data_IF_822489554707
#
_entry.id   IF_822489554707
#
_cell.length_a   1.000
_cell.length_b   1.000
_cell.length_c   1.000
_cell.angle_alpha   90.00
_cell.angle_beta   90.00
_cell.angle_gamma   90.00
#
_symmetry.space_group_name_H-M   'P 1'
#
loop_
_entity.id
_entity.type
_entity.pdbx_description
1 polymer ?
#
# COMPACT_ATOMS: atom_id res chain seq x y z
N UNK A 1 -8.23 8.74 7.46
CA UNK A 1 -7.15 8.88 6.24
C UNK A 1 -7.66 8.47 4.56
N UNK A 2 -7.23 9.13 3.75
CA UNK A 2 -7.33 8.49 2.62
C UNK A 2 -6.06 8.26 2.15
N UNK A 3 -6.89 6.87 1.38
CA UNK A 3 -5.88 5.67 0.77
C UNK A 3 -5.47 6.31 -0.50
N UNK A 4 -5.47 6.68 -1.25
CA UNK A 4 -5.96 7.51 -2.73
C UNK A 4 -6.00 8.73 -2.67
N UNK A 5 -4.99 9.70 -2.62
CA UNK A 5 -5.10 11.49 -2.78
C UNK A 5 -5.89 11.82 -3.71
N UNK A 6 -7.03 12.50 -3.80
CA UNK A 6 -7.17 13.20 -5.07
C UNK A 6 -7.98 12.49 -6.47
N UNK A 7 -8.75 10.95 -5.78
CA UNK A 7 -9.77 10.66 -6.57
C UNK A 7 -10.53 11.44 -7.32
N UNK A 8 -11.21 12.93 -6.44
CA UNK A 8 -12.09 13.69 -6.85
C UNK A 8 -11.36 14.80 -7.58
N UNK A 9 -10.72 15.09 -8.72
CA UNK A 9 -9.92 16.47 -8.45
C UNK A 9 -10.92 17.39 -8.12
N UNK A 10 -11.78 17.66 -8.30
CA UNK A 10 -12.19 19.16 -7.70
C UNK A 10 -12.29 19.14 -5.64
N UNK A 11 -12.49 18.12 -5.41
CA UNK A 11 -12.31 18.01 -4.00
C UNK A 11 -10.82 18.23 -3.71
N UNK A 12 -9.97 17.88 -4.34
CA UNK A 12 -8.27 18.21 -4.03
C UNK A 12 -8.23 19.70 -4.16
N UNK A 13 -8.31 20.69 -5.37
CA UNK A 13 -8.80 21.98 -5.48
C UNK A 13 -9.46 22.42 -4.46
N UNK A 14 -10.34 21.86 -3.88
CA UNK A 14 -11.11 22.91 -3.06
C UNK A 14 -10.59 22.51 -1.17
N UNK A 15 -9.72 21.71 -0.84
CA UNK A 15 -8.81 21.75 -0.02
C UNK A 15 -7.93 22.60 -0.12
N UNK A 16 -6.91 22.89 -1.53
CA UNK A 16 -5.88 23.05 -1.66
C UNK A 16 -5.86 24.55 -1.55
N UNK A 17 -7.28 25.42 -2.43
CA UNK A 17 -7.38 26.73 -2.30
C UNK A 17 -8.15 27.06 -0.69
N UNK A 18 -8.27 26.01 0.16
CA UNK A 18 -8.69 26.54 1.41
C UNK A 18 -7.09 26.43 2.24
N UNK A 19 -6.78 25.39 2.52
CA UNK A 19 -5.20 25.97 2.60
C UNK A 19 -4.52 27.36 2.24
N UNK A 20 -4.39 27.35 1.41
CA UNK A 20 -3.98 28.85 0.46
C UNK A 20 -4.72 30.42 1.83
N UNK A 21 -6.22 29.81 1.90
CA UNK A 21 -6.90 31.20 2.21
C UNK A 21 -6.76 31.26 3.38
N UNK A 22 -6.29 30.46 4.09
CA UNK A 22 -5.67 30.07 5.66
C UNK A 22 -3.99 30.13 5.47
N UNK A 23 -3.61 30.50 5.02
CA UNK A 23 -2.03 30.96 4.80
C UNK A 23 -0.96 29.61 5.70
N UNK A 24 -1.89 28.72 5.38
CA UNK A 24 -1.09 27.86 6.16
C UNK A 24 0.07 26.89 5.18
N UNK A 25 1.18 26.94 6.08
CA UNK A 25 2.26 26.78 5.35
C UNK A 25 2.80 25.32 5.86
N UNK A 26 2.68 23.91 5.04
CA UNK A 26 2.99 22.58 5.96
C UNK A 26 4.11 22.05 4.54
N UNK A 27 4.84 21.24 4.91
CA UNK A 27 4.82 20.02 3.93
C UNK A 27 3.84 18.82 3.80
N UNK A 28 3.84 18.92 2.94
CA UNK A 28 2.83 17.18 2.44
C UNK A 28 2.93 15.94 1.59
N UNK A 29 2.59 15.34 2.59
CA UNK A 29 2.91 13.91 1.96
C UNK A 29 1.81 12.95 1.76
N UNK A 30 1.33 12.89 0.48
CA UNK A 30 0.45 12.23 -0.44
C UNK A 30 0.62 11.17 -0.40
N UNK A 31 -0.89 10.26 -0.84
CA UNK A 31 -0.80 8.36 -1.44
C UNK A 31 -1.52 8.65 -2.46
N UNK A 32 -1.19 8.65 -3.61
CA UNK A 32 -1.94 8.18 -4.41
C UNK A 32 -1.59 6.62 -5.40
N UNK A 33 -2.32 6.82 -6.45
CA UNK A 33 -2.49 5.33 -7.50
C UNK A 33 -1.50 6.27 -8.86
N UNK A 34 -1.09 5.14 -9.62
CA UNK A 34 -0.48 5.85 -10.94
C UNK A 34 -1.26 6.88 -11.60
N UNK A 35 -2.70 5.78 -11.89
CA UNK A 35 -3.84 6.46 -12.82
C UNK A 35 -4.43 7.84 -12.42
N UNK A 36 -4.56 8.09 -11.21
CA UNK A 36 -5.19 9.30 -10.25
C UNK A 36 -4.09 9.98 -11.00
N UNK A 37 -3.16 10.08 -10.27
CA UNK A 37 -2.15 11.15 -10.74
C UNK A 37 -1.58 11.43 -11.97
N UNK A 38 -1.81 10.19 -13.25
CA UNK A 38 -1.69 10.80 -14.59
C UNK A 38 -3.16 11.75 -15.17
N UNK A 39 -4.37 11.19 -14.67
CA UNK A 39 -5.69 12.02 -14.87
C UNK A 39 -5.34 13.34 -14.46
N UNK A 40 -4.72 13.29 -13.39
CA UNK A 40 -5.02 14.74 -12.78
C UNK A 40 -3.67 15.81 -12.03
N UNK A 41 -2.52 15.68 -13.33
CA UNK A 41 -1.52 16.26 -13.33
C UNK A 41 -1.37 17.42 -13.10
N UNK A 42 -2.13 18.33 -13.51
CA UNK A 42 -2.40 19.81 -12.67
C UNK A 42 -2.37 20.11 -11.53
N UNK A 43 -3.17 19.11 -10.81
CA UNK A 43 -3.78 19.04 -9.59
C UNK A 43 -2.48 18.57 -8.48
N UNK A 44 -2.08 18.40 -9.07
CA UNK A 44 -0.24 17.15 -8.32
C UNK A 44 0.74 18.71 -8.65
N UNK A 45 0.49 19.56 -9.13
CA UNK A 45 1.54 20.57 -9.78
C UNK A 45 1.20 21.56 -8.87
N UNK A 46 -0.40 21.78 -8.80
CA UNK A 46 -0.22 23.04 -7.77
C UNK A 46 -0.59 22.51 -6.34
N UNK A 47 -0.56 21.13 -6.13
CA UNK A 47 -0.36 20.71 -4.52
C UNK A 47 1.29 20.93 -4.22
N UNK A 48 2.10 20.23 -5.28
CA UNK A 48 3.48 20.80 -5.24
C UNK A 48 4.00 22.56 -4.89
N UNK A 49 2.91 23.68 -5.25
CA UNK A 49 3.85 24.63 -5.04
C UNK A 49 3.14 25.07 -3.68
N UNK A 50 1.74 24.32 -3.11
CA UNK A 50 1.61 24.28 -1.94
C UNK A 50 2.16 23.77 -0.45
N UNK A 51 3.50 23.00 -1.10
CA UNK A 51 4.21 22.58 -0.60
C UNK A 51 4.43 20.68 -0.47
N UNK A 52 3.82 20.24 -1.72
CA UNK A 52 3.78 18.91 -1.35
C UNK A 52 5.84 18.59 -1.40
N UNK A 53 6.41 17.62 -0.58
CA UNK A 53 7.47 17.32 -1.12
C UNK A 53 7.70 15.70 -0.81
N UNK A 54 6.95 14.85 -0.57
CA UNK A 54 6.53 13.45 -0.84
C UNK A 54 5.26 13.24 -1.38
N UNK A 55 5.49 11.40 -1.80
CA UNK A 55 4.42 10.80 -2.41
C UNK A 55 4.94 9.46 -2.83
N UNK A 56 3.77 8.76 -2.20
CA UNK A 56 3.32 7.47 -2.05
C UNK A 56 2.86 6.87 -3.55
N UNK A 57 3.42 6.41 -4.40
CA UNK A 57 2.91 5.70 -5.30
C UNK A 57 2.88 4.36 -5.37
N UNK A 58 1.49 3.76 -5.27
CA UNK A 58 1.54 2.53 -5.57
C UNK A 58 1.29 2.14 -6.65
N UNK A 59 2.47 1.51 -7.31
CA UNK A 59 3.14 0.48 -8.41
C UNK A 59 2.82 -0.92 -8.76
N UNK A 60 2.72 -1.30 -7.06
CA UNK A 60 3.14 -2.72 -6.45
C UNK A 60 3.81 -4.15 -7.34
N UNK A 61 3.77 -3.84 -8.70
CA UNK A 61 4.26 -4.92 -9.51
C UNK A 61 5.54 -4.08 -10.53
N UNK A 62 6.34 -4.67 -10.96
CA UNK A 62 7.48 -3.83 -12.28
C UNK A 62 7.13 -4.64 -13.13
N UNK A 63 6.20 -5.55 -13.89
CA UNK A 63 5.70 -6.36 -15.00
C UNK A 63 4.10 -6.71 -14.86
N UNK A 64 4.26 -7.24 -16.40
CA UNK A 64 3.05 -8.01 -16.42
C UNK A 64 2.08 -9.01 -15.87
N UNK A 65 3.13 -10.27 -15.53
CA UNK A 65 2.59 -10.65 -14.51
C UNK A 65 2.31 -11.16 -12.83
N UNK A 66 3.52 -9.97 -12.23
CA UNK A 66 3.01 -9.27 -11.11
C UNK A 66 1.84 -8.75 -11.00
N UNK A 67 1.52 -7.62 -12.27
CA UNK A 67 0.19 -6.73 -12.64
C UNK A 67 -1.15 -7.63 -12.60
N UNK A 68 -1.01 -9.05 -13.13
CA UNK A 68 -2.02 -9.94 -13.49
C UNK A 68 -2.30 -10.53 -12.08
N UNK A 69 -1.25 -10.77 -11.24
CA UNK A 69 -1.77 -11.79 -10.15
C UNK A 69 -2.31 -10.74 -9.20
N UNK A 70 -2.06 -8.94 -9.49
CA UNK A 70 -2.89 -8.63 -8.27
C UNK A 70 -3.84 -7.54 -8.55
N UNK A 71 -4.50 -8.02 -10.36
CA UNK A 71 -5.88 -8.16 -10.65
C UNK A 71 -5.76 -5.79 -11.11
N UNK A 72 -4.38 -5.67 -11.19
CA UNK A 72 -4.38 -4.79 -11.50
C UNK A 72 -4.79 -4.22 -13.06
N UNK A 73 -5.89 -3.04 -12.98
CA UNK A 73 -6.21 -2.51 -14.55
C UNK A 73 -4.73 -1.52 -15.43
N UNK A 74 -3.84 -1.27 -14.20
CA UNK A 74 -2.99 -0.11 -15.20
C UNK A 74 -2.32 -1.07 -15.66
N UNK A 75 -1.52 -0.92 -16.90
CA UNK A 75 -0.76 -1.51 -17.92
C UNK A 75 0.99 -0.75 -17.11
N UNK A 76 2.02 -1.73 -17.11
CA UNK A 76 3.49 -1.31 -16.90
C UNK A 76 3.69 -0.29 -17.67
N UNK A 77 3.60 0.01 -18.54
CA UNK A 77 3.51 1.59 -19.46
C UNK A 77 2.87 3.26 -18.56
N UNK A 78 2.23 2.21 -18.03
CA UNK A 78 1.28 4.08 -17.90
C UNK A 78 1.78 3.90 -15.93
N UNK A 79 2.65 2.88 -15.38
CA UNK A 79 3.31 2.42 -14.41
C UNK A 79 4.85 3.53 -13.98
N UNK A 80 4.88 3.67 -15.65
CA UNK A 80 6.42 4.16 -15.76
C UNK A 80 6.17 5.56 -15.89
N UNK A 81 4.82 6.07 -17.01
CA UNK A 81 4.71 7.16 -17.14
C UNK A 81 4.22 7.77 -15.83
N UNK A 82 3.72 7.28 -14.75
CA UNK A 82 3.31 7.86 -13.92
C UNK A 82 4.96 8.20 -12.89
N UNK A 83 5.75 7.27 -12.60
CA UNK A 83 6.64 7.59 -12.19
C UNK A 83 7.71 8.36 -12.78
N UNK A 84 7.49 8.62 -14.22
CA UNK A 84 8.24 9.61 -14.83
C UNK A 84 8.00 10.97 -14.51
N UNK A 85 6.75 11.48 -14.58
CA UNK A 85 5.67 12.70 -14.09
C UNK A 85 6.40 13.02 -12.65
N UNK A 86 6.01 12.07 -11.82
CA UNK A 86 6.34 12.37 -10.04
C UNK A 86 7.33 13.06 -10.01
N UNK A 87 8.50 11.96 -10.88
CA UNK A 87 10.20 12.92 -11.03
C UNK A 87 10.12 14.04 -11.41
N UNK A 88 8.89 14.31 -12.39
CA UNK A 88 8.98 15.59 -12.47
C UNK A 88 8.94 16.88 -12.15
N UNK A 89 8.18 16.32 -10.79
CA UNK A 89 7.72 17.61 -9.81
C UNK A 89 8.82 17.79 -9.27
N UNK A 90 9.71 17.27 -8.88
CA UNK A 90 11.25 17.48 -8.33
C UNK A 90 10.89 17.11 -6.70
N UNK A 91 9.82 15.87 -6.33
CA UNK A 91 9.71 15.78 -5.34
C UNK A 91 10.32 14.11 -4.53
N UNK A 92 10.28 13.86 -3.68
CA UNK A 92 10.99 12.80 -2.94
C UNK A 92 9.65 11.47 -3.62
N UNK A 93 10.07 10.58 -4.11
CA UNK A 93 8.73 8.99 -4.41
C UNK A 93 9.36 7.80 -3.60
N UNK A 94 8.53 7.56 -2.91
CA UNK A 94 8.29 5.98 -2.67
C UNK A 94 7.12 5.12 -3.00
N UNK A 95 7.85 4.20 -3.44
CA UNK A 95 6.71 2.99 -3.60
C UNK A 95 6.84 1.73 -3.07
N UNK A 96 5.81 0.97 -3.10
CA UNK A 96 5.67 -0.70 -2.94
C UNK A 96 5.24 -1.46 -3.40
N UNK A 97 6.22 -2.41 -3.46
CA UNK A 97 6.11 -3.86 -4.34
C UNK A 97 5.20 -4.64 -3.19
N UNK A 98 4.91 -5.80 -3.84
CA UNK A 98 4.10 -7.09 -3.05
C UNK A 98 4.65 -7.67 -3.62
N UNK A 99 5.59 -8.79 -2.76
CA UNK A 99 6.37 -10.03 -2.51
C UNK A 99 5.04 -11.58 -2.86
N UNK A 100 4.85 -11.77 -3.71
CA UNK A 100 4.25 -13.19 -3.93
C UNK A 100 4.40 -14.34 -2.80
N UNK A 101 3.65 -14.42 -2.31
CA UNK A 101 4.29 -15.83 -2.47
C UNK A 101 4.99 -16.89 -2.62
N UNK A 102 4.18 -16.64 -3.73
CA UNK A 102 4.68 -17.63 -4.92
C UNK A 102 6.16 -17.69 -5.83
N UNK A 103 6.94 -16.34 -5.08
CA UNK A 103 8.45 -15.45 -5.36
C UNK A 103 9.66 -17.08 -5.31
N UNK A 104 9.93 -17.66 -5.99
CA UNK A 104 11.21 -17.93 -5.91
C UNK A 104 12.62 -16.93 -5.68
N UNK A 105 13.58 -17.53 -5.64
CA UNK A 105 15.22 -16.90 -5.58
C UNK A 105 15.41 -16.11 -6.70
N UNK A 106 15.22 -16.51 -8.25
CA UNK A 106 15.52 -15.89 -8.81
C UNK A 106 14.37 -14.90 -9.10
N UNK A 107 13.21 -14.71 -8.92
CA UNK A 107 12.16 -13.77 -8.59
C UNK A 107 12.24 -12.50 -7.97
N UNK A 108 13.38 -13.16 -6.72
CA UNK A 108 13.27 -12.27 -5.75
C UNK A 108 14.97 -11.24 -6.32
N UNK A 109 15.46 -12.09 -6.58
CA UNK A 109 16.93 -11.32 -7.67
C UNK A 109 16.72 -10.14 -8.41
N UNK A 110 15.59 -10.48 -9.46
CA UNK A 110 15.36 -9.69 -11.06
C UNK A 110 14.60 -8.34 -9.98
N UNK A 111 13.52 -8.57 -9.11
CA UNK A 111 13.22 -7.48 -8.21
C UNK A 111 14.41 -6.50 -7.68
N UNK A 112 15.39 -6.75 -6.76
CA UNK A 112 16.56 -6.48 -6.18
C UNK A 112 16.84 -5.65 -7.76
N UNK A 113 17.47 -6.35 -8.16
CA UNK A 113 18.45 -5.15 -10.28
C UNK A 113 17.36 -4.85 -10.01
N UNK A 114 16.30 -4.50 -10.29
CA UNK A 114 14.98 -3.66 -10.95
C UNK A 114 15.07 -2.35 -10.38
N UNK A 115 14.96 -2.82 -8.32
CA UNK A 115 14.65 -1.59 -7.63
C UNK A 115 16.06 -0.71 -7.46
N UNK A 116 17.49 -1.22 -8.00
CA UNK A 116 18.32 -0.37 -7.75
C UNK A 116 18.56 0.32 -8.42
N UNK A 117 18.24 0.02 -10.42
CA UNK A 117 18.21 1.16 -11.22
C UNK A 117 17.52 2.16 -11.20
N UNK A 118 16.30 2.26 -10.18
CA UNK A 118 15.11 3.11 -10.11
C UNK A 118 15.70 3.80 -8.78
N UNK A 119 15.12 5.59 -8.85
CA UNK A 119 15.92 6.57 -7.72
C UNK A 119 14.85 6.48 -6.71
N UNK A 120 13.44 6.12 -7.15
CA UNK A 120 12.76 5.98 -5.60
C UNK A 120 13.50 5.34 -5.04
N UNK A 121 12.69 5.38 -3.53
CA UNK A 121 12.61 4.56 -2.32
C UNK A 121 11.84 3.59 -2.41
N UNK A 122 12.30 2.28 -2.37
CA UNK A 122 11.33 1.11 -2.52
C UNK A 122 11.19 0.56 -1.22
N UNK A 123 9.77 0.28 -0.98
CA UNK A 123 9.18 -0.79 0.52
C UNK A 123 9.06 -1.60 -0.89
N UNK A 124 8.44 -3.54 0.30
CA UNK A 124 8.67 -4.30 -0.12
C UNK A 124 7.45 -5.18 1.37
N UNK A 125 6.27 -5.25 0.64
CA UNK A 125 5.55 -5.98 1.70
C UNK A 125 5.23 -7.75 1.21
N UNK A 126 4.63 -8.21 1.90
CA UNK A 126 3.78 -9.64 1.01
C UNK A 126 2.52 -9.56 0.96
N UNK A 127 2.58 -10.07 0.55
CA UNK A 127 0.67 -10.37 -0.42
C UNK A 127 -0.01 -10.98 1.01
N UNK A 128 -0.91 -10.24 1.62
CA UNK A 128 -1.71 -10.75 2.77
C UNK A 128 -3.42 -10.23 2.07
N UNK A 129 -4.24 -11.25 1.98
CA UNK A 129 -5.40 -11.69 1.88
C UNK A 129 -6.08 -10.74 3.09
N UNK A 130 -6.59 -9.57 2.96
CA UNK A 130 -7.24 -8.76 3.99
C UNK A 130 -8.68 -9.21 4.01
N UNK A 131 -9.38 -9.51 5.15
CA UNK A 131 -10.72 -9.73 5.57
C UNK A 131 -11.41 -8.48 4.59
N UNK A 132 -12.32 -8.98 4.03
CA UNK A 132 -13.22 -8.10 2.67
C UNK A 132 -12.88 -7.79 1.64
N UNK A 133 -11.67 -8.28 0.77
CA UNK A 133 -11.19 -8.16 0.28
C UNK A 133 -11.29 -8.92 -0.80
N UNK A 134 -11.31 -8.67 -2.48
CA UNK A 134 -11.40 -9.89 -3.31
C UNK A 134 -10.85 -11.11 -3.01
N UNK A 135 -9.38 -10.94 -2.89
CA UNK A 135 -8.58 -12.05 -2.35
C UNK A 135 -8.95 -12.44 -0.85
N UNK A 136 -9.11 -12.05 0.04
CA UNK A 136 -9.86 -12.94 0.91
C UNK A 136 -10.71 -13.85 0.49
N UNK A 137 -11.97 -13.67 -0.12
CA UNK A 137 -12.69 -14.19 -0.57
C UNK A 137 -12.05 -15.49 -1.44
N UNK A 138 -10.82 -15.67 -2.61
CA UNK A 138 -10.44 -16.24 -3.34
C UNK A 138 -9.28 -16.87 -2.87
N UNK A 139 -8.67 -16.44 -1.73
CA UNK A 139 -7.14 -17.09 -0.99
C UNK A 139 -7.23 -17.79 0.34
N UNK A 140 -8.97 -17.08 1.11
CA UNK A 140 -8.93 -17.50 2.84
C UNK A 140 -8.76 -18.98 2.86
N UNK A 141 -8.89 -19.78 1.74
CA UNK A 141 -9.53 -21.14 2.06
C UNK A 141 -7.85 -22.12 1.67
N UNK A 142 -6.99 -21.49 1.72
CA UNK A 142 -5.42 -21.76 1.28
C UNK A 142 -4.33 -21.03 2.04
N UNK A 143 -4.74 -20.63 3.38
CA UNK A 143 -4.13 -20.17 4.19
C UNK A 143 -3.66 -20.86 5.02
N UNK A 144 -2.19 -20.70 5.55
CA UNK A 144 -1.88 -21.61 6.21
C UNK A 144 -1.94 -21.21 7.70
N UNK A 145 -2.24 -19.99 7.80
CA UNK A 145 -2.46 -19.53 8.70
C UNK A 145 -3.72 -18.27 9.11
N UNK A 146 -4.66 -18.63 10.04
CA UNK A 146 -5.48 -17.75 10.78
C UNK A 146 -5.43 -16.41 11.51
N UNK A 147 -3.95 -16.93 12.18
CA UNK A 147 -3.92 -15.91 13.09
C UNK A 147 -3.72 -14.22 12.89
N UNK A 148 -4.39 -13.52 12.94
CA UNK A 148 -4.37 -11.99 12.74
C UNK A 148 -3.58 -11.20 13.33
N UNK A 149 -2.98 -11.60 14.56
CA UNK A 149 -1.44 -11.05 14.12
C UNK A 149 -0.10 -10.75 13.01
N UNK A 150 -0.91 -12.13 12.67
CA UNK A 150 0.43 -12.33 11.13
C UNK A 150 -0.12 -11.54 10.02
N UNK A 151 -1.57 -10.81 9.80
CA UNK A 151 -1.93 -10.12 8.87
C UNK A 151 -1.18 -8.66 8.93
N UNK A 152 -0.25 -8.78 8.86
CA UNK A 152 0.76 -7.47 9.06
C UNK A 152 1.41 -7.36 7.56
N UNK A 153 1.08 -7.39 6.00
CA UNK A 153 1.96 -7.39 5.05
C UNK A 153 3.38 -7.48 5.18
N UNK A 154 3.77 -8.27 6.66
CA UNK A 154 5.21 -8.32 6.67
C UNK A 154 5.25 -10.09 6.97
N UNK A 155 4.64 -10.61 7.06
CA UNK A 155 4.17 -12.48 7.53
C UNK A 155 3.65 -12.58 6.10
N UNK A 156 4.23 -13.90 5.63
CA UNK A 156 3.35 -14.97 4.93
C UNK A 156 2.44 -15.81 5.44
N UNK A 157 1.16 -15.27 4.66
CA UNK A 157 0.26 -16.11 5.73
C UNK A 157 -0.36 -17.21 4.32
N UNK A 158 -0.29 -17.09 3.23
CA UNK A 158 -0.25 -18.05 1.93
C UNK A 158 0.74 -18.67 2.28
N UNK A 159 0.41 -19.92 1.50
CA UNK A 159 1.56 -21.02 1.38
C UNK A 159 2.72 -20.48 0.17
N UNK A 160 3.88 -20.52 0.54
CA UNK A 160 5.20 -19.85 -0.42
C UNK A 160 5.95 -21.29 -1.08
N UNK A 161 6.39 -20.70 -2.04
CA UNK A 161 6.84 -21.76 -3.29
C UNK A 161 8.47 -21.77 -2.43
N UNK A 162 9.17 -20.94 -2.22
CA UNK A 162 10.14 -21.20 -0.99
C UNK A 162 9.73 -22.04 0.21
N UNK A 163 10.90 -22.44 0.75
CA UNK A 163 10.18 -23.18 2.54
C UNK A 163 10.62 -21.76 3.09
N UNK A 164 9.56 -21.77 4.20
CA UNK A 164 9.13 -20.41 4.73
C UNK A 164 10.33 -19.49 5.40
N UNK A 165 11.37 -20.55 5.96
CA UNK A 165 12.92 -19.80 6.07
C UNK A 165 13.80 -19.10 5.15
N UNK A 166 13.29 -19.66 3.98
CA UNK A 166 14.19 -19.21 2.78
C UNK A 166 13.48 -17.87 2.65
N UNK A 167 12.03 -17.86 2.08
CA UNK A 167 11.47 -16.83 2.01
C UNK A 167 11.39 -15.48 2.19
N UNK A 168 11.84 -15.83 3.65
CA UNK A 168 11.91 -14.81 4.86
C UNK A 168 13.30 -14.20 4.93
N UNK A 169 14.13 -15.03 4.43
CA UNK A 169 15.45 -15.30 3.92
C UNK A 169 15.77 -14.25 2.98
N UNK A 170 14.93 -14.14 1.56
CA UNK A 170 15.38 -12.98 0.46
C UNK A 170 14.94 -12.06 0.70
N UNK A 171 13.03 -12.46 1.63
CA UNK A 171 12.32 -11.29 1.78
C UNK A 171 13.38 -9.90 2.43
N UNK A 172 13.77 -10.51 3.97
CA UNK A 172 15.12 -9.93 4.75
C UNK A 172 16.02 -8.78 4.04
N UNK A 173 17.00 -10.02 3.33
CA UNK A 173 17.93 -9.66 2.12
C UNK A 173 17.65 -8.52 1.24
N UNK A 174 16.66 -8.58 0.35
CA UNK A 174 15.85 -7.69 -0.04
C UNK A 174 15.69 -6.50 0.64
N UNK A 175 15.03 -6.14 2.00
CA UNK A 175 14.86 -5.00 2.54
C UNK A 175 16.29 -4.25 2.89
N UNK A 176 16.85 -4.77 3.18
CA UNK A 176 18.29 -4.78 3.61
C UNK A 176 18.80 -3.96 2.36
N UNK A 177 19.11 -4.85 0.88
CA UNK A 177 19.47 -3.90 -0.07
C UNK A 177 18.85 -2.39 -0.51
N UNK A 178 17.26 -2.86 -0.60
CA UNK A 178 16.68 -1.46 -0.70
C UNK A 178 16.84 -0.44 0.58
N UNK A 179 17.23 -0.68 1.47
CA UNK A 179 17.20 -0.01 2.93
C UNK A 179 19.07 0.79 2.40
N UNK A 180 20.13 -0.53 2.09
CA UNK A 180 21.43 0.26 1.64
C UNK A 180 21.33 1.52 0.75
N UNK A 181 20.40 1.38 -0.28
CA UNK A 181 20.46 2.00 -1.24
C UNK A 181 19.81 3.61 -1.18
N UNK A 182 19.29 3.79 -0.19
CA UNK A 182 18.86 5.18 0.29
C UNK A 182 19.96 5.44 1.98
N UNK A 183 20.39 4.62 2.31
CA UNK A 183 21.51 5.03 3.46
C UNK A 183 22.27 5.94 2.37
N UNK A 184 22.21 7.10 2.47
CA UNK A 184 23.59 8.24 1.91
C UNK A 184 24.01 9.50 3.35
N UNK A 185 25.06 9.63 3.53
CA UNK A 185 25.09 10.75 4.60
C UNK A 185 24.00 11.07 5.32
N UNK A 186 23.89 12.06 4.39
CA UNK A 186 22.50 13.06 4.36
C UNK A 186 21.21 12.43 5.00
N UNK A 187 21.10 11.18 5.08
CA UNK A 187 19.87 10.69 5.35
C UNK A 187 20.71 10.10 6.84
N UNK A 188 21.88 10.00 7.01
CA UNK A 188 21.71 9.55 8.50
C UNK A 188 22.60 10.97 9.33
N UNK A 189 22.41 11.77 8.69
CA UNK A 189 23.07 13.29 9.17
C UNK A 189 21.27 13.81 9.63
N UNK A 190 20.60 13.45 8.76
CA UNK A 190 18.96 13.86 8.82
C UNK A 190 18.53 13.17 10.06
N UNK A 191 18.42 11.79 10.12
CA UNK A 191 17.41 10.54 11.18
C UNK A 191 18.79 11.04 12.55
N UNK A 192 20.25 11.89 12.77
CA UNK A 192 20.53 11.68 13.67
C UNK A 192 19.70 13.34 14.64
N UNK A 193 19.93 14.17 13.36
CA UNK A 193 19.41 15.11 14.01
C UNK A 193 17.54 15.64 14.16
N UNK A 194 16.76 14.31 13.80
CA UNK A 194 15.72 14.29 14.37
C UNK A 194 15.80 13.77 15.62
N UNK A 195 17.00 12.41 15.98
CA UNK A 195 17.01 11.92 17.26
C UNK A 195 16.87 12.57 18.31
N UNK A 196 18.31 13.65 17.81
CA UNK A 196 18.30 14.86 18.70
C UNK A 196 17.86 15.91 18.95
N UNK A 197 16.60 16.15 18.19
CA UNK A 197 15.72 16.64 18.56
C UNK A 197 14.35 16.23 19.28
N UNK A 198 13.97 14.72 19.19
CA UNK A 198 13.31 14.34 19.98
C UNK A 198 13.91 14.29 21.60
N UNK A 199 15.26 13.64 21.54
CA UNK A 199 16.15 13.34 23.08
C UNK A 199 16.11 14.88 24.00
N UNK A 200 15.91 16.16 23.17
CA UNK A 200 15.99 17.16 23.77
C UNK A 200 14.35 17.96 24.48
N UNK A 201 13.72 17.08 23.75
CA UNK A 201 12.19 17.59 24.45
C UNK A 201 12.01 16.09 25.48
N UNK A 202 12.99 15.43 25.88
CA UNK A 202 12.34 14.19 26.68
C UNK A 202 11.81 13.26 25.96
N UNK A 203 11.28 13.21 24.36
CA UNK A 203 11.16 11.97 23.82
C UNK A 203 11.87 10.94 23.34
N UNK A 204 11.78 9.82 23.57
CA UNK A 204 12.58 8.25 23.42
C UNK A 204 11.69 7.78 22.62
N UNK A 205 10.60 7.96 21.56
CA UNK A 205 9.89 7.22 20.60
C UNK A 205 10.25 6.86 19.79
N UNK A 206 11.14 8.09 19.17
CA UNK A 206 12.07 7.93 17.83
C UNK A 206 12.78 6.83 17.56
N UNK A 207 13.75 6.90 19.30
CA UNK A 207 14.77 5.79 19.09
C UNK A 207 14.00 4.31 19.03
N UNK A 208 13.24 4.24 20.10
CA UNK A 208 12.38 2.90 19.95
C UNK A 208 11.82 2.49 19.38
N UNK A 209 11.85 3.53 18.17
CA UNK A 209 10.67 3.12 16.71
C UNK A 209 11.81 2.56 15.69
N UNK A 210 13.23 3.30 15.78
CA UNK A 210 14.62 2.76 15.10
C UNK A 210 14.88 1.17 15.70
N UNK A 211 14.83 1.23 16.84
CA UNK A 211 15.30 -0.18 17.16
C UNK A 211 14.36 -1.52 17.05
N UNK A 212 13.07 -1.10 17.12
CA UNK A 212 11.29 -1.97 16.84
C UNK A 212 11.52 -2.39 15.39
N UNK A 213 12.36 -1.23 14.63
CA UNK A 213 12.54 -1.52 13.02
C UNK A 213 13.33 -2.70 12.82
N UNK A 214 14.59 -2.81 13.16
CA UNK A 214 15.94 -3.94 13.26
C UNK A 214 15.40 -5.52 13.99
N UNK A 215 14.10 -5.48 14.71
CA UNK A 215 13.58 -6.73 15.03
C UNK A 215 12.33 -6.80 14.13
N UNK A 216 11.66 -6.15 13.21
CA UNK A 216 10.64 -6.65 12.47
C UNK A 216 11.21 -6.98 11.14
N UNK A 217 12.38 -6.62 10.51
CA UNK A 217 12.63 -7.34 9.43
C UNK A 217 13.91 -8.45 10.03
N UNK A 218 13.23 -9.40 11.03
CA UNK A 218 14.34 -10.56 11.29
C UNK A 218 13.68 -11.69 10.38
N UNK A 219 14.45 -12.93 9.95
CA UNK A 219 13.62 -14.45 9.69
C UNK A 219 13.44 -15.05 10.75
N UNK A 220 14.07 -15.43 11.99
CA UNK A 220 13.89 -15.95 13.40
C UNK A 220 12.34 -15.57 13.68
N UNK A 221 12.71 -14.53 14.02
CA UNK A 221 11.84 -13.68 14.75
C UNK A 221 10.37 -14.09 13.40
N UNK A 222 10.14 -13.58 12.23
CA UNK A 222 8.71 -14.18 11.77
C UNK A 222 8.76 -15.58 11.59
N UNK A 223 9.68 -16.49 11.71
CA UNK A 223 9.36 -18.00 11.62
C UNK A 223 8.68 -18.20 13.20
N UNK A 224 9.41 -17.41 14.04
CA UNK A 224 8.81 -17.76 15.49
C UNK A 224 7.36 -18.01 16.02
N UNK A 225 6.67 -16.48 15.01
CA UNK A 225 6.19 -16.25 15.42
C UNK A 225 5.02 -16.98 14.83
N UNK A 226 5.22 -17.74 13.77
CA UNK A 226 4.18 -18.78 12.98
C UNK A 226 3.82 -20.07 14.23
N UNK A 227 5.22 -20.40 15.10
CA UNK A 227 4.76 -20.97 15.94
C UNK A 227 4.60 -21.01 17.16
N UNK A 228 4.18 -19.44 17.57
CA UNK A 228 3.26 -18.82 18.57
C UNK A 228 2.03 -19.59 18.42
N UNK A 229 0.54 -19.84 19.59
CA UNK A 229 -0.36 -20.34 19.87
C UNK A 229 -0.87 -19.32 19.51
N UNK A 230 -2.39 -19.73 18.40
CA UNK A 230 -3.02 -18.59 18.08
C UNK A 230 -4.39 -18.20 18.92
N UNK A 231 -4.06 -16.67 19.15
CA UNK A 231 -5.22 -15.94 20.35
C UNK A 231 -6.52 -15.82 19.70
N UNK A 232 -6.29 -15.23 18.02
CA UNK A 232 -7.15 -14.52 17.75
C UNK A 232 -7.03 -15.29 16.20
N UNK A 233 -7.87 -16.15 16.06
CA UNK A 233 -8.43 -16.87 14.86
C UNK A 233 -9.72 -16.18 14.30
N UNK A 234 -8.81 -15.69 12.98
CA UNK A 234 -10.02 -14.99 12.02
C UNK A 234 -10.84 -15.90 11.34
N UNK A 235 -12.47 -15.77 11.59
CA UNK A 235 -13.43 -16.66 10.28
C UNK A 235 -13.00 -16.73 8.90
N UNK A 236 -13.28 -17.96 8.54
CA UNK A 236 -13.06 -17.49 7.45
C UNK A 236 -14.56 -17.48 6.30
N UNK A 237 -14.76 -16.12 5.40
CA UNK A 237 -15.58 -15.46 4.90
C UNK A 237 -16.90 -16.93 4.36
N UNK A 238 -18.06 -16.57 4.30
CA UNK A 238 -18.83 -17.98 3.88
C UNK A 238 -18.78 -17.85 2.24
N UNK A 239 -19.44 -19.11 1.76
CA UNK A 239 -19.04 -19.50 0.69
C UNK A 239 -19.53 -18.51 -0.26
N UNK A 240 -18.36 -17.69 -1.24
CA UNK A 240 -19.71 -17.48 -2.25
C UNK A 240 -20.31 -18.12 -3.29
N UNK A 241 -21.47 -17.74 -3.46
CA UNK A 241 -22.61 -17.99 -4.18
C UNK A 241 -22.20 -17.19 -5.16
N UNK A 242 -21.33 -17.68 -6.82
CA UNK A 242 -21.16 -17.44 -7.98
C UNK A 242 -21.99 -15.87 -8.45
N UNK A 243 -22.98 -15.95 -8.04
CA UNK A 243 -24.23 -14.64 -8.73
C UNK A 243 -23.93 -13.62 -7.56
N UNK A 244 -23.31 -13.55 -6.25
CA UNK A 244 -23.13 -12.41 -5.46
C UNK A 244 -21.96 -11.36 -5.95
N UNK A 245 -22.30 -10.23 -6.32
CA UNK A 245 -21.82 -9.44 -6.64
C UNK A 245 -21.12 -8.83 -5.51
N UNK A 246 -19.46 -8.31 -5.47
CA UNK A 246 -18.82 -7.68 -4.34
C UNK A 246 -19.31 -7.01 -3.52
N UNK A 247 -19.64 -6.18 -3.82
CA UNK A 247 -20.88 -4.90 -3.74
C UNK A 247 -21.88 -5.21 -3.04
N UNK A 248 -22.19 -6.09 -3.05
CA UNK A 248 -23.46 -6.22 -2.06
C UNK A 248 -22.82 -6.76 -0.59
N UNK A 249 -21.82 -7.47 -0.94
CA UNK A 249 -21.27 -7.84 0.69
C UNK A 249 -21.00 -6.75 1.71
N UNK A 250 -20.09 -5.66 0.71
CA UNK A 250 -20.15 -4.70 1.75
C UNK A 250 -21.29 -3.50 2.34
N UNK A 251 -22.83 -4.06 1.58
CA UNK A 251 -23.61 -3.19 1.79
C UNK A 251 -24.66 -3.47 3.71
N UNK A 252 -24.48 -4.92 3.53
CA UNK A 252 -25.25 -5.88 4.55
C UNK A 252 -24.16 -5.54 6.14
N UNK A 253 -23.12 -5.39 5.56
CA UNK A 253 -21.83 -5.26 6.83
C UNK A 253 -21.62 -3.98 7.70
N UNK A 254 -22.13 -3.35 6.59
CA UNK A 254 -21.97 -1.94 7.03
C UNK A 254 -23.17 -1.33 8.14
N UNK A 255 -23.35 -1.88 9.39
CA UNK A 255 -24.42 -1.45 10.53
C UNK A 255 -23.51 -0.83 11.18
N UNK A 256 -22.78 0.45 10.60
CA UNK A 256 -22.42 1.68 11.31
C UNK A 256 -23.68 1.99 12.01
N UNK A 257 -23.34 3.30 13.02
CA UNK A 257 -24.67 4.56 13.68
C UNK A 257 -25.84 4.58 12.96
N UNK A 258 -25.72 4.47 11.21
CA UNK A 258 -27.01 5.09 10.84
C UNK A 258 -27.30 3.97 9.64
N UNK A 259 -27.50 2.43 10.08
CA UNK A 259 -27.98 1.85 9.41
C UNK A 259 -28.75 1.89 8.08
N UNK A 260 -29.76 2.29 8.34
CA UNK A 260 -31.53 3.02 7.59
C UNK A 260 -30.53 4.16 6.56
N UNK A 261 -29.89 5.31 6.67
CA UNK A 261 -29.28 6.25 5.57
C UNK A 261 -28.18 5.32 5.03
N UNK A 262 -27.60 4.46 5.45
CA UNK A 262 -26.25 4.00 4.89
C UNK A 262 -27.06 3.34 3.60
N UNK A 263 -28.14 2.31 4.29
CA UNK A 263 -28.77 1.42 2.99
C UNK A 263 -29.19 2.53 1.78
N UNK A 264 -30.14 3.37 2.03
CA UNK A 264 -31.07 4.17 1.32
C UNK A 264 -29.75 4.78 0.08
N UNK A 265 -28.86 5.54 1.06
CA UNK A 265 -27.54 5.94 0.48
C UNK A 265 -26.76 5.24 -0.69
N UNK A 266 -26.80 3.53 -0.21
CA UNK A 266 -26.06 2.78 -0.86
C UNK A 266 -27.08 2.27 -1.66
N UNK A 267 -28.29 1.79 -1.76
CA UNK A 267 -29.50 1.52 -2.99
C UNK A 267 -29.61 3.16 -3.69
N UNK A 268 -29.41 4.37 -3.62
CA UNK A 268 -29.46 5.69 -4.63
C UNK A 268 -28.12 5.45 -5.32
N UNK A 269 -26.99 5.11 -5.18
CA UNK A 269 -25.26 4.61 -5.30
C UNK A 269 -25.43 3.66 -6.70
N UNK A 270 -26.24 2.41 -6.29
CA UNK A 270 -26.31 1.18 -6.90
C UNK A 270 -27.36 1.34 -8.01
N UNK A 271 -28.34 1.93 -7.64
CA UNK A 271 -29.28 2.74 -8.91
C UNK A 271 -28.91 3.73 -9.94
N UNK A 272 -28.31 4.70 -9.77
CA UNK A 272 -27.81 5.52 -10.12
C UNK A 272 -26.15 4.86 -11.21
N UNK A 273 -25.64 4.13 -10.76
CA UNK A 273 -24.44 3.32 -11.52
C UNK A 273 -24.80 2.53 -12.66
N UNK A 274 -26.69 1.60 -12.45
CA UNK A 274 -27.53 1.39 -13.03
C UNK A 274 -27.93 2.13 -14.12
N UNK A 275 -27.91 3.36 -13.97
CA UNK A 275 -28.76 4.20 -14.77
C UNK A 275 -27.85 5.04 -15.44
N UNK A 276 -26.30 4.93 -15.37
CA UNK A 276 -25.49 5.72 -15.78
C UNK A 276 -24.32 5.04 -16.43
N UNK A 277 -25.06 4.02 -17.27
CA UNK A 277 -23.93 2.97 -18.12
C UNK A 277 -25.04 2.80 -19.45
N UNK A 278 -24.47 3.89 -20.25
CA UNK A 278 -25.64 3.67 -21.34
C UNK A 278 -24.60 2.44 -22.74
N UNK A 279 -23.63 2.19 -22.51
CA UNK A 279 -22.70 1.85 -23.28
C UNK A 279 -22.47 0.06 -23.54
N UNK A 280 -23.37 -0.32 -22.75
CA UNK A 280 -23.76 -1.92 -23.00
C UNK A 280 -24.77 -2.08 -24.06
N UNK A 281 -25.39 -1.97 -25.07
CA UNK A 281 -25.80 -1.49 -25.85
C UNK A 281 -25.70 -0.85 -27.47
N UNK A 282 -24.84 -1.74 -27.93
CA UNK A 282 -24.08 -1.94 -29.20
C UNK A 282 -23.41 -2.92 -29.71
#
# INVERSE_FOLDING_TARGET
>A
MDDVAFVQEKHGYEIGEAVLKKGIRKEYYLETRGDVLLRNKDLFRFWKRLGMKYMFLGVEAIDAEGLALHRKRISLGKNFEALEFARSLGITVAINLIADPSWDQERFEAIRQWCLEIPEIVNISVNTPYPGTESWRTESRSLQTRDYRLFDIQHAVLPTKLPLDEFYGELVKTQQILNKKHLGWKALKGTANIATRHLMHGQTNFLRMLWKFNSVYNPELQLADHARPVRYEMSLPPPVEDHVRPLTLYVHEGRGRRGRELSDTVEAFVNETRMGNPSEEL
#
